data_IF_095104543221
#
_entry.id   IF_095104543221
#
_cell.length_a   1.000
_cell.length_b   1.000
_cell.length_c   1.000
_cell.angle_alpha   90.00
_cell.angle_beta   90.00
_cell.angle_gamma   90.00
#
_symmetry.space_group_name_H-M   'P 1'
#
loop_
_entity.id
_entity.type
_entity.pdbx_description
1 polymer ?
#
# COMPACT_ATOMS: atom_id res chain seq x y z
N UNK A 1 -0.43 12.16 -38.65
CA UNK A 1 -0.32 10.48 -37.74
C UNK A 1 -0.12 10.30 -36.71
N UNK A 2 -0.94 9.37 -36.27
CA UNK A 2 -1.60 9.09 -34.82
C UNK A 2 -0.22 8.51 -34.31
N UNK A 3 -0.33 8.29 -32.96
CA UNK A 3 0.52 7.44 -32.24
C UNK A 3 0.47 6.13 -31.90
N UNK A 4 -0.60 5.61 -32.54
CA UNK A 4 -0.38 3.89 -32.92
C UNK A 4 -0.58 3.46 -34.69
N UNK A 5 0.55 2.57 -34.26
CA UNK A 5 1.28 2.05 -35.49
C UNK A 5 1.02 0.16 -35.52
N UNK A 6 0.34 -0.12 -36.86
CA UNK A 6 0.32 -1.78 -36.71
C UNK A 6 1.88 -2.04 -37.18
N UNK A 7 2.50 -2.55 -36.78
CA UNK A 7 3.63 -3.51 -36.93
C UNK A 7 3.70 -4.65 -37.39
N UNK A 8 5.14 -5.41 -37.69
CA UNK A 8 4.98 -6.91 -37.93
C UNK A 8 4.98 -7.66 -36.36
N UNK A 9 5.15 -6.82 -35.10
CA UNK A 9 5.13 -7.34 -33.89
C UNK A 9 3.40 -7.29 -33.73
N UNK A 10 3.06 -6.72 -34.20
CA UNK A 10 1.51 -6.40 -33.38
C UNK A 10 1.47 -4.65 -33.18
N UNK A 11 0.82 -3.90 -32.42
CA UNK A 11 -0.19 -2.87 -32.34
C UNK A 11 1.41 -2.03 -31.75
N UNK A 12 1.45 -0.55 -32.00
CA UNK A 12 2.80 -0.35 -30.89
C UNK A 12 1.94 1.23 -31.23
N UNK A 13 2.01 1.58 -29.89
CA UNK A 13 1.45 2.64 -29.32
C UNK A 13 2.64 3.81 -28.18
N UNK A 14 3.56 5.26 -29.01
CA UNK A 14 4.39 6.01 -28.62
C UNK A 14 3.68 7.43 -28.51
N UNK A 15 4.22 7.67 -27.20
CA UNK A 15 3.77 9.29 -26.92
C UNK A 15 2.46 8.82 -26.24
N UNK A 16 2.06 10.27 -26.21
CA UNK A 16 0.77 10.48 -25.10
C UNK A 16 -0.44 10.39 -25.89
N UNK A 17 -0.94 9.05 -25.24
CA UNK A 17 -2.14 8.45 -25.86
C UNK A 17 -3.68 8.22 -24.72
N UNK A 18 -4.83 8.44 -25.39
CA UNK A 18 -5.58 8.36 -24.50
C UNK A 18 -6.83 6.78 -24.79
N UNK A 19 -7.36 6.57 -23.79
CA UNK A 19 -8.32 5.07 -24.42
C UNK A 19 -10.12 5.46 -23.90
N UNK A 20 -10.40 6.08 -24.77
CA UNK A 20 -11.88 5.64 -24.78
C UNK A 20 -12.91 5.16 -24.07
N UNK A 21 -12.54 3.95 -24.02
CA UNK A 21 -13.35 2.38 -23.67
C UNK A 21 -11.64 1.71 -22.79
N UNK A 22 -12.58 1.09 -21.38
CA UNK A 22 -11.18 0.13 -20.51
C UNK A 22 -10.96 -0.45 -22.29
N UNK A 23 -8.94 -0.69 -21.16
CA UNK A 23 -8.17 -1.67 -21.57
C UNK A 23 -8.18 -2.75 -20.93
N UNK A 24 -8.33 -4.14 -21.62
CA UNK A 24 -8.47 -5.14 -20.85
C UNK A 24 -6.97 -5.73 -21.24
N UNK A 25 -5.95 -6.60 -20.74
CA UNK A 25 -4.81 -6.89 -20.78
C UNK A 25 -4.60 -8.07 -20.14
N UNK A 26 -3.68 -9.09 -20.89
CA UNK A 26 -3.57 -10.51 -20.17
C UNK A 26 -2.69 -10.17 -19.52
N UNK A 27 -1.70 -9.37 -19.52
CA UNK A 27 0.15 -8.88 -18.59
C UNK A 27 -0.03 -7.46 -19.04
N UNK A 28 0.61 -6.93 -18.52
CA UNK A 28 1.29 -5.46 -17.95
C UNK A 28 2.04 -5.60 -17.86
N UNK A 29 3.68 -5.24 -18.31
CA UNK A 29 4.96 -5.13 -17.91
C UNK A 29 5.34 -3.82 -18.35
N UNK A 30 6.56 -3.51 -17.43
CA UNK A 30 7.46 -2.13 -18.14
C UNK A 30 8.45 -2.56 -18.69
N UNK A 31 9.81 -1.85 -19.53
CA UNK A 31 11.26 -2.64 -19.81
C UNK A 31 11.79 -2.81 -19.06
N UNK A 32 12.69 -3.88 -19.39
CA UNK A 32 13.82 -4.36 -18.62
C UNK A 32 14.70 -3.55 -17.85
N UNK A 33 14.63 -3.22 -16.78
CA UNK A 33 15.24 -2.51 -15.88
C UNK A 33 14.52 -0.74 -15.43
N UNK A 34 13.43 -0.85 -15.53
CA UNK A 34 12.19 0.14 -15.64
C UNK A 34 11.24 -0.30 -14.86
N UNK A 35 10.97 0.91 -14.10
CA UNK A 35 9.55 0.44 -13.02
C UNK A 35 8.11 0.84 -14.03
N UNK A 36 7.20 0.43 -13.68
CA UNK A 36 5.72 0.54 -14.01
C UNK A 36 5.34 1.56 -13.13
N UNK A 37 5.13 2.64 -13.86
CA UNK A 37 4.18 3.70 -13.16
C UNK A 37 2.50 4.23 -13.47
N UNK A 38 1.78 4.26 -12.20
CA UNK A 38 0.28 4.65 -12.59
C UNK A 38 0.82 6.09 -12.14
N UNK A 39 -0.03 7.18 -12.57
CA UNK A 39 0.24 8.58 -12.03
C UNK A 39 -1.28 9.16 -12.73
N UNK A 40 -2.02 9.37 -11.69
CA UNK A 40 -3.14 10.17 -11.77
C UNK A 40 -3.70 11.40 -10.57
N UNK A 41 -4.23 11.97 -11.19
CA UNK A 41 -4.97 13.59 -10.00
C UNK A 41 -5.74 12.98 -9.68
N UNK A 42 -6.57 11.81 -10.10
CA UNK A 42 -7.77 11.12 -8.83
C UNK A 42 -7.13 9.77 -8.24
N UNK A 43 -8.13 9.22 -8.06
CA UNK A 43 -7.84 8.06 -7.63
C UNK A 43 -7.39 6.70 -8.05
N UNK A 44 -6.55 6.28 -7.55
CA UNK A 44 -5.96 4.56 -8.23
C UNK A 44 -6.43 3.50 -6.81
N UNK A 45 -7.40 2.41 -7.87
CA UNK A 45 -7.82 1.86 -7.50
C UNK A 45 -7.40 0.39 -7.86
N UNK A 46 -6.70 -0.60 -7.14
CA UNK A 46 -6.88 -2.05 -7.39
C UNK A 46 -7.57 -2.33 -6.81
N UNK A 47 -8.15 -3.86 -8.16
CA UNK A 47 -9.44 -4.83 -7.43
C UNK A 47 -8.34 -5.96 -7.89
N UNK A 48 -8.97 -7.25 -6.15
CA UNK A 48 -8.53 -8.16 -6.66
C UNK A 48 -9.96 -8.97 -6.74
N UNK A 49 -10.07 -9.70 -8.04
CA UNK A 49 -11.13 -10.54 -8.48
C UNK A 49 -11.48 -11.61 -8.00
N UNK A 50 -12.17 -12.16 -7.28
CA UNK A 50 -12.82 -14.11 -7.72
C UNK A 50 -13.05 -14.53 -9.19
N UNK A 51 -13.45 -15.83 -9.45
CA UNK A 51 -13.56 -16.58 -10.16
C UNK A 51 -15.02 -16.14 -10.88
N UNK A 52 -15.96 -15.88 -10.02
CA UNK A 52 -17.26 -14.80 -10.19
C UNK A 52 -17.10 -13.11 -10.24
N UNK A 53 -16.30 -12.92 -10.29
CA UNK A 53 -16.06 -11.22 -11.08
C UNK A 53 -15.75 -10.47 -9.55
N UNK A 54 -16.41 -11.27 -8.37
CA UNK A 54 -16.52 -10.39 -7.68
C UNK A 54 -15.37 -10.02 -6.75
N UNK A 55 -15.36 -8.86 -5.88
CA UNK A 55 -13.70 -7.99 -5.39
C UNK A 55 -13.18 -8.53 -4.27
N UNK A 56 -12.39 -9.20 -4.13
CA UNK A 56 -11.79 -9.88 -2.89
C UNK A 56 -10.92 -9.07 -2.04
N UNK A 57 -10.12 -8.41 -2.56
CA UNK A 57 -9.38 -7.05 -2.06
C UNK A 57 -9.24 -5.96 -2.94
N UNK A 58 -9.17 -4.82 -2.26
CA UNK A 58 -8.89 -3.46 -2.53
C UNK A 58 -8.24 -2.68 -1.83
N UNK A 59 -7.17 -2.07 -2.79
CA UNK A 59 -6.60 -1.17 -2.31
C UNK A 59 -6.49 0.47 -3.34
N UNK A 60 -6.97 1.39 -2.16
CA UNK A 60 -7.39 2.68 -3.08
C UNK A 60 -6.60 3.72 -2.67
N UNK A 61 -5.57 4.35 -3.65
CA UNK A 61 -4.59 5.53 -3.05
C UNK A 61 -5.15 6.77 -3.79
N UNK A 62 -5.39 7.57 -2.90
CA UNK A 62 -5.87 9.01 -3.10
C UNK A 62 -5.29 10.34 -2.84
N UNK A 63 -5.06 10.97 -2.62
CA UNK A 63 -4.72 12.52 -2.47
C UNK A 63 -5.09 12.47 -1.13
N UNK A 64 -5.34 11.97 -0.04
CA UNK A 64 -5.14 12.31 1.17
C UNK A 64 -4.97 10.82 2.50
N UNK A 65 -4.83 9.97 1.54
CA UNK A 65 -5.13 8.75 2.33
C UNK A 65 -4.54 7.42 1.09
N UNK A 66 -4.57 6.57 1.67
CA UNK A 66 -3.91 5.09 1.22
C UNK A 66 -5.06 3.90 2.36
N UNK A 67 -5.77 3.17 1.30
CA UNK A 67 -7.54 2.76 1.98
C UNK A 67 -6.89 1.40 1.42
N UNK A 68 -7.02 0.35 2.56
CA UNK A 68 -6.62 -1.24 1.88
C UNK A 68 -8.13 -2.19 3.00
N UNK A 69 -8.84 -2.86 1.84
CA UNK A 69 -10.11 -3.43 2.44
C UNK A 69 -9.54 -4.97 1.86
N UNK A 70 -9.22 -5.60 3.10
CA UNK A 70 -8.79 -7.12 3.06
C UNK A 70 -8.92 -7.25 4.35
N UNK A 71 -9.24 -8.92 4.07
CA UNK A 71 -9.05 -10.05 5.50
C UNK A 71 -7.58 -9.89 6.30
N UNK A 72 -6.26 -9.34 5.64
CA UNK A 72 -4.96 -8.69 6.24
C UNK A 72 -4.69 -7.68 5.34
N UNK A 73 -3.77 -7.31 6.17
CA UNK A 73 -2.77 -6.09 5.65
C UNK A 73 -1.74 -5.87 6.30
N UNK A 74 -0.64 -6.55 5.15
CA UNK A 74 1.44 -6.21 6.04
C UNK A 74 2.31 -5.31 5.43
N UNK A 75 3.12 -4.83 6.31
CA UNK A 75 4.04 -3.55 5.84
C UNK A 75 5.30 -4.31 6.34
N UNK A 76 6.07 -4.57 5.08
CA UNK A 76 7.30 -5.74 5.60
C UNK A 76 8.29 -4.97 5.03
N UNK A 77 9.33 -5.09 5.88
CA UNK A 77 10.89 -4.56 4.82
C UNK A 77 11.43 -5.48 3.80
N UNK A 78 12.35 -4.90 3.14
CA UNK A 78 12.93 -5.51 2.30
C UNK A 78 13.31 -7.01 2.25
N UNK A 79 13.86 -6.92 3.26
CA UNK A 79 14.75 -8.55 3.72
C UNK A 79 13.52 -9.31 4.51
N UNK A 80 11.98 -9.14 3.83
CA UNK A 80 11.14 -9.97 4.90
C UNK A 80 10.51 -9.77 5.66
N UNK A 81 11.02 -8.85 7.23
CA UNK A 81 10.83 -8.71 8.41
C UNK A 81 9.32 -7.75 8.43
N UNK A 82 8.47 -8.07 9.88
CA UNK A 82 7.01 -7.50 9.56
C UNK A 82 7.44 -6.17 10.70
N UNK A 83 6.85 -5.18 9.93
CA UNK A 83 6.67 -3.49 10.62
C UNK A 83 5.34 -3.41 11.34
N UNK A 84 4.45 -4.28 10.29
CA UNK A 84 2.86 -3.54 10.63
C UNK A 84 2.49 -4.80 10.07
N UNK A 85 0.96 -5.22 10.77
CA UNK A 85 0.32 -6.26 10.28
C UNK A 85 -1.16 -5.46 11.55
N UNK A 86 -2.47 -5.90 10.61
CA UNK A 86 -3.62 -6.08 11.28
C UNK A 86 -4.62 -6.62 10.20
N UNK A 87 -5.43 -7.71 10.73
CA UNK A 87 -6.28 -8.33 10.23
C UNK A 87 -7.47 -8.10 11.39
N UNK A 88 -8.98 -8.93 11.59
CA UNK A 88 -9.80 -8.78 12.30
C UNK A 88 -9.51 -9.34 13.71
N UNK A 89 -8.55 -9.79 13.49
CA UNK A 89 -8.40 -10.07 15.26
C UNK A 89 -6.78 -9.41 15.98
N UNK A 90 -6.44 -8.46 15.33
CA UNK A 90 -5.33 -8.03 15.74
C UNK A 90 -4.04 -7.15 15.07
N UNK A 91 -3.81 -6.50 15.54
CA UNK A 91 -2.74 -5.11 14.97
C UNK A 91 -1.47 -5.78 15.84
N UNK A 92 -0.42 -5.61 14.89
CA UNK A 92 0.93 -6.22 15.15
C UNK A 92 1.94 -5.20 14.34
N UNK A 93 2.41 -4.63 15.92
CA UNK A 93 3.63 -3.20 15.48
C UNK A 93 5.16 -3.71 15.45
N UNK A 94 5.54 -4.06 14.97
CA UNK A 94 6.63 -5.11 14.81
C UNK A 94 8.12 -4.25 14.59
N UNK A 95 7.61 -2.95 14.61
CA UNK A 95 8.96 -2.16 14.47
C UNK A 95 9.99 -1.64 15.89
N UNK A 96 11.20 -1.18 15.80
CA UNK A 96 12.14 -1.35 16.71
C UNK A 96 11.93 -0.48 17.57
N UNK A 97 11.51 0.87 16.99
CA UNK A 97 10.99 2.07 18.00
C UNK A 97 9.53 2.30 17.32
N UNK A 98 8.82 2.38 18.69
CA UNK A 98 7.12 3.02 18.81
C UNK A 98 7.29 3.94 19.01
N UNK A 99 7.40 5.27 18.38
CA UNK A 99 6.90 6.66 19.15
C UNK A 99 5.67 6.93 19.06
N UNK A 100 4.88 7.42 20.17
CA UNK A 100 3.62 7.83 20.73
C UNK A 100 3.74 9.34 20.77
N UNK A 101 2.69 10.42 19.84
CA UNK A 101 2.78 11.56 19.82
C UNK A 101 1.88 12.17 20.17
N UNK A 102 1.02 11.29 20.80
CA UNK A 102 -0.27 12.15 21.46
C UNK A 102 0.08 13.12 22.62
N UNK A 103 -0.69 14.39 22.49
CA UNK A 103 -0.31 15.03 23.89
C UNK A 103 -0.76 14.48 25.30
N UNK A 104 -1.84 13.54 25.25
CA UNK A 104 -1.97 12.66 26.38
C UNK A 104 -1.33 11.19 26.51
N UNK A 105 -0.35 10.68 24.91
CA UNK A 105 0.57 9.75 25.41
C UNK A 105 -0.78 8.44 25.17
N UNK A 106 -0.68 7.64 25.28
CA UNK A 106 -1.51 6.25 25.47
C UNK A 106 -1.86 5.74 26.21
N UNK A 107 -3.22 5.01 26.03
CA UNK A 107 -3.70 4.18 27.96
C UNK A 107 -3.70 3.08 27.09
N UNK A 108 -3.16 2.06 28.00
CA UNK A 108 -3.23 0.37 28.05
C UNK A 108 -4.85 0.06 28.82
N UNK A 109 -5.42 -0.72 28.26
CA UNK A 109 -6.98 -0.89 29.10
C UNK A 109 -6.28 -2.26 30.50
N UNK A 110 -4.62 -3.10 29.66
CA UNK A 110 -4.43 -3.93 31.21
C UNK A 110 -2.68 -3.69 30.81
N UNK A 111 -2.34 -4.48 31.74
CA UNK A 111 -0.78 -4.21 31.88
C UNK A 111 0.09 -4.20 30.76
N UNK A 112 1.22 -4.01 30.74
CA UNK A 112 2.28 -3.66 29.76
C UNK A 112 3.20 -4.32 30.41
N UNK A 113 3.92 -5.42 29.41
CA UNK A 113 5.10 -5.81 30.27
C UNK A 113 6.25 -5.14 28.91
N UNK A 114 7.02 -4.87 29.85
CA UNK A 114 8.76 -4.34 29.06
C UNK A 114 10.08 -4.50 29.92
N UNK A 115 10.71 -4.75 28.99
CA UNK A 115 12.03 -5.02 30.09
C UNK A 115 12.31 -3.94 30.67
N UNK A 116 12.87 -2.50 30.17
CA UNK A 116 12.60 -1.46 30.63
C UNK A 116 11.83 0.23 30.78
N UNK A 117 11.73 0.88 31.54
CA UNK A 117 10.65 1.93 31.27
C UNK A 117 11.51 3.09 31.89
N UNK A 118 12.24 4.12 30.98
CA UNK A 118 12.72 5.33 31.04
C UNK A 118 11.80 6.69 30.83
N UNK A 119 12.34 7.52 31.54
CA UNK A 119 11.82 9.00 31.50
C UNK A 119 12.88 10.18 30.61
N UNK A 120 12.24 10.54 30.06
CA UNK A 120 13.43 11.74 29.41
C UNK A 120 14.66 12.31 30.67
N UNK A 121 15.61 12.55 30.61
CA UNK A 121 16.67 12.86 31.38
C UNK A 121 15.88 14.59 32.70
N UNK A 122 15.89 14.28 33.28
CA UNK A 122 15.32 15.34 34.55
C UNK A 122 13.92 15.32 34.42
N UNK A 123 13.32 14.03 34.05
CA UNK A 123 11.85 13.94 33.60
C UNK A 123 11.96 12.53 35.07
N UNK A 124 10.63 12.79 35.91
CA UNK A 124 9.84 11.55 36.67
C UNK A 124 9.37 10.48 36.18
N UNK A 125 9.42 9.39 36.14
CA UNK A 125 8.23 7.80 35.75
C UNK A 125 6.93 8.27 36.11
N UNK A 126 6.12 8.73 35.75
CA UNK A 126 4.88 9.01 36.03
C UNK A 126 3.61 7.84 35.96
#
# INVERSE_FOLDING_TARGET
>A
MGNLRITEKGLKLEGDSEFLKPLYAKEIRSRTGNPLYFQSAQNVTVNILNEDSKVLTRLVTGPRAVEAYSQKFQVLTTSGKLLFSADDNEVVVGAERLKVLGAEGTVFPKSIETPNVRADPFKELR
#
